data_IF_379251121532
#
_entry.id   IF_379251121532
#
_cell.length_a   1.000
_cell.length_b   1.000
_cell.length_c   1.000
_cell.angle_alpha   90.00
_cell.angle_beta   90.00
_cell.angle_gamma   90.00
#
_symmetry.space_group_name_H-M   'P 1'
#
loop_
_entity.id
_entity.type
_entity.pdbx_description
1 polymer ?
#
# COMPACT_ATOMS: atom_id res chain seq x y z
N UNK A 1 -29.91 8.68 -7.56
CA UNK A 1 -28.96 7.08 -7.62
C UNK A 1 -27.50 7.95 -7.33
N UNK A 2 -27.14 7.99 -6.02
CA UNK A 2 -25.56 8.50 -5.72
C UNK A 2 -24.84 7.70 -6.37
N UNK A 3 -23.73 8.16 -6.95
CA UNK A 3 -22.39 7.06 -7.59
C UNK A 3 -21.79 6.92 -6.47
N UNK A 4 -21.98 5.95 -5.67
CA UNK A 4 -21.27 5.48 -4.56
C UNK A 4 -19.68 4.73 -4.77
N UNK A 5 -19.05 5.52 -5.02
CA UNK A 5 -17.47 5.03 -5.36
C UNK A 5 -16.73 5.32 -4.31
N UNK A 6 -15.98 4.10 -4.18
CA UNK A 6 -14.99 3.86 -2.87
C UNK A 6 -13.18 3.58 -3.43
N UNK A 7 -12.37 4.44 -2.79
CA UNK A 7 -10.81 4.71 -3.52
C UNK A 7 -10.22 3.57 -1.90
N UNK A 8 -9.62 2.67 -2.85
CA UNK A 8 -8.62 1.61 -2.35
C UNK A 8 -7.35 1.40 -3.02
N UNK A 9 -6.07 2.00 -1.61
CA UNK A 9 -5.23 2.32 -1.85
C UNK A 9 -4.00 0.74 -1.19
N UNK A 10 -3.05 0.65 -2.01
CA UNK A 10 -2.05 -0.81 -2.03
C UNK A 10 -1.40 -0.20 -0.31
N UNK A 11 -2.23 0.07 0.26
CA UNK A 11 -1.70 0.09 1.76
C UNK A 11 -2.21 -0.76 2.76
N UNK A 12 -2.06 -1.01 3.73
CA UNK A 12 -2.39 -1.62 5.48
C UNK A 12 -3.06 -0.96 5.78
N UNK A 13 -4.68 -1.58 5.73
CA UNK A 13 -6.24 -0.57 6.06
C UNK A 13 -6.00 -0.58 7.50
N UNK A 14 -5.57 0.62 7.85
CA UNK A 14 -5.80 1.33 9.67
C UNK A 14 -6.83 1.68 10.15
N UNK A 15 -7.71 1.62 9.55
CA UNK A 15 -9.06 2.07 9.92
C UNK A 15 -10.20 1.34 10.61
N UNK A 16 -10.68 1.97 11.97
CA UNK A 16 -11.67 0.88 12.53
C UNK A 16 -12.95 0.66 11.49
N UNK A 17 -13.72 1.49 10.53
CA UNK A 17 -14.34 1.23 10.09
C UNK A 17 -14.05 0.12 8.53
N UNK A 18 -13.03 -0.38 8.47
CA UNK A 18 -12.37 -1.38 7.64
C UNK A 18 -12.59 -2.35 8.35
N UNK A 19 -12.92 -2.95 9.53
CA UNK A 19 -12.72 -3.85 10.54
C UNK A 19 -14.11 -4.60 10.98
N UNK A 20 -14.43 -5.31 10.60
CA UNK A 20 -15.37 -6.47 11.36
C UNK A 20 -15.22 -7.31 12.44
N UNK A 21 -15.99 -7.30 13.22
CA UNK A 21 -15.57 -8.43 14.60
C UNK A 21 -17.01 -8.91 14.63
N UNK A 22 -16.93 -10.34 14.94
CA UNK A 22 -17.94 -11.41 14.65
C UNK A 22 -17.60 -12.47 15.78
N UNK A 23 -18.74 -12.51 16.54
CA UNK A 23 -18.64 -13.52 17.61
C UNK A 23 -20.06 -13.92 18.09
N UNK A 24 -20.05 -15.00 18.66
CA UNK A 24 -21.11 -15.64 18.98
C UNK A 24 -21.11 -17.32 18.29
N UNK A 25 -19.79 -17.27 17.64
CA UNK A 25 -19.55 -18.63 16.84
C UNK A 25 -18.99 -19.86 17.80
N UNK A 26 -20.27 -21.20 17.34
CA UNK A 26 -20.33 -21.78 18.43
C UNK A 26 -19.02 -22.96 18.39
N UNK A 27 -18.65 -23.56 19.40
CA UNK A 27 -17.79 -24.72 19.63
C UNK A 27 -17.66 -26.21 18.66
N UNK A 28 -18.91 -25.83 17.85
CA UNK A 28 -19.45 -27.33 17.46
C UNK A 28 -18.36 -27.68 15.94
N UNK A 29 -17.74 -26.58 15.16
CA UNK A 29 -17.28 -26.68 14.19
C UNK A 29 -15.37 -26.48 14.40
N UNK A 30 -14.76 -27.12 13.56
CA UNK A 30 -13.19 -26.88 13.56
C UNK A 30 -13.03 -25.54 13.18
N UNK A 31 -11.80 -24.72 13.90
CA UNK A 31 -11.17 -23.34 13.35
C UNK A 31 -11.02 -23.31 11.86
N UNK A 32 -10.72 -24.31 11.22
CA UNK A 32 -10.56 -23.91 10.16
C UNK A 32 -12.04 -24.15 9.35
N UNK A 33 -12.91 -24.81 9.41
CA UNK A 33 -14.42 -25.13 8.97
C UNK A 33 -14.93 -23.41 9.08
N UNK A 34 -14.62 -22.92 10.09
CA UNK A 34 -15.24 -21.40 10.11
C UNK A 34 -14.33 -20.59 9.96
N UNK A 35 -13.18 -20.15 9.21
CA UNK A 35 -12.31 -19.56 8.88
C UNK A 35 -12.51 -19.81 7.05
N UNK A 36 -12.74 -20.72 6.32
CA UNK A 36 -13.86 -21.41 5.39
C UNK A 36 -14.77 -20.82 4.96
N UNK A 37 -15.93 -21.18 6.04
CA UNK A 37 -17.29 -20.37 5.71
C UNK A 37 -17.22 -19.07 6.00
N UNK A 38 -16.52 -18.55 6.81
CA UNK A 38 -16.42 -16.61 6.84
C UNK A 38 -15.62 -16.35 5.79
N UNK A 39 -14.48 -16.86 5.52
CA UNK A 39 -14.19 -16.50 3.97
C UNK A 39 -15.19 -16.54 2.51
N UNK A 40 -15.48 -17.48 2.73
CA UNK A 40 -16.52 -17.69 1.24
C UNK A 40 -17.54 -16.81 1.51
N UNK A 41 -18.32 -16.32 2.68
CA UNK A 41 -19.12 -15.30 2.99
C UNK A 41 -18.69 -14.30 2.98
N UNK A 42 -17.61 -13.59 3.41
CA UNK A 42 -16.99 -12.45 3.83
C UNK A 42 -16.46 -11.56 1.96
N UNK A 43 -15.47 -12.52 1.70
CA UNK A 43 -14.54 -12.53 0.04
C UNK A 43 -16.15 -12.07 -1.27
N UNK A 44 -17.06 -12.65 -0.88
CA UNK A 44 -18.21 -12.26 -2.02
C UNK A 44 -18.47 -10.62 -1.94
N UNK A 45 -18.02 -10.03 -0.77
CA UNK A 45 -18.43 -8.74 -0.10
C UNK A 45 -17.91 -7.49 -1.61
N UNK A 46 -16.24 -8.77 -1.18
CA UNK A 46 -15.01 -7.65 -1.44
C UNK A 46 -13.69 -8.17 -1.30
N UNK A 47 -12.35 -7.51 -1.21
CA UNK A 47 -11.29 -8.10 -0.94
C UNK A 47 -10.77 -7.70 0.38
N UNK A 48 -10.46 -8.98 1.36
CA UNK A 48 -10.04 -8.97 2.58
C UNK A 48 -8.69 -8.95 2.24
N UNK A 49 -7.87 -7.87 3.17
CA UNK A 49 -6.88 -7.71 4.22
C UNK A 49 -6.56 -9.01 5.08
N UNK A 50 -7.46 -9.22 6.07
CA UNK A 50 -7.00 -10.04 6.84
C UNK A 50 -8.57 -11.16 7.33
N UNK A 51 -8.58 -11.90 7.23
CA UNK A 51 -9.41 -13.04 8.19
C UNK A 51 -8.24 -13.65 9.58
N UNK A 52 -8.78 -13.42 10.35
CA UNK A 52 -8.66 -14.53 11.63
C UNK A 52 -9.56 -14.88 12.32
N UNK A 53 -9.47 -16.09 12.66
CA UNK A 53 -10.59 -16.92 14.26
C UNK A 53 -9.57 -17.03 14.97
N UNK A 54 -10.64 -16.71 15.84
CA UNK A 54 -9.41 -16.89 17.62
C UNK A 54 -10.82 -17.60 18.43
N UNK A 55 -10.12 -18.87 19.38
CA UNK A 55 -10.94 -19.45 20.30
C UNK A 55 -11.27 -18.10 21.42
N UNK A 56 -12.52 -18.48 22.42
CA UNK A 56 -12.21 -17.41 23.50
C UNK A 56 -11.66 -17.85 24.28
N UNK A 57 -11.42 -16.54 25.60
CA UNK A 57 -10.48 -16.52 26.44
C UNK A 57 -11.54 -17.96 27.27
N UNK A 58 -10.26 -18.35 27.94
CA UNK A 58 -10.38 -19.81 29.05
C UNK A 58 -11.65 -19.25 30.21
N UNK A 59 -11.35 -17.96 30.35
CA UNK A 59 -12.68 -17.63 31.56
C UNK A 59 -14.27 -17.31 30.54
N UNK A 60 -14.18 -17.67 29.00
CA UNK A 60 -15.60 -17.49 29.05
C UNK A 60 -16.02 -18.46 28.72
N UNK A 61 -17.14 -18.26 28.12
CA UNK A 61 -18.21 -20.09 27.01
C UNK A 61 -17.24 -20.04 26.03
N UNK A 62 -17.33 -21.68 25.75
CA UNK A 62 -16.55 -22.36 24.78
C UNK A 62 -17.21 -21.99 23.37
N UNK A 63 -16.14 -21.25 22.74
CA UNK A 63 -16.52 -20.74 20.92
C UNK A 63 -15.40 -20.42 20.61
N UNK A 64 -16.23 -19.25 20.03
CA UNK A 64 -14.41 -19.03 19.14
C UNK A 64 -15.47 -17.27 18.57
N UNK A 65 -14.80 -16.24 18.40
CA UNK A 65 -14.74 -15.29 17.56
C UNK A 65 -13.53 -15.16 16.68
N UNK A 66 -14.04 -14.20 15.64
CA UNK A 66 -13.45 -13.48 14.27
C UNK A 66 -13.32 -12.50 14.03
N UNK A 67 -12.38 -11.87 13.55
CA UNK A 67 -12.22 -10.30 13.12
C UNK A 67 -11.39 -10.70 11.81
N UNK A 68 -12.50 -10.18 10.99
CA UNK A 68 -12.19 -9.81 9.10
C UNK A 68 -11.98 -8.46 9.04
N UNK A 69 -11.40 -7.97 8.23
CA UNK A 69 -10.63 -6.69 7.64
C UNK A 69 -10.92 -6.64 6.41
N UNK A 70 -11.50 -5.80 5.60
CA UNK A 70 -11.61 -5.10 4.59
C UNK A 70 -10.36 -4.19 4.00
N UNK A 71 -10.11 -4.16 2.90
CA UNK A 71 -9.62 -3.00 2.16
C UNK A 71 -10.01 -1.57 2.11
N UNK A 72 -11.70 -1.69 1.71
CA UNK A 72 -12.90 -0.84 1.53
C UNK A 72 -13.45 -0.83 2.86
N UNK A 73 -13.95 0.63 3.20
CA UNK A 73 -15.11 0.95 4.32
C UNK A 73 -16.30 0.74 3.96
N UNK A 74 -16.87 0.93 2.62
CA UNK A 74 -18.11 0.72 2.37
C UNK A 74 -18.52 -1.02 2.21
N UNK A 75 -17.27 -1.72 1.63
CA UNK A 75 -17.73 -3.31 1.61
C UNK A 75 -17.37 -3.58 3.32
N UNK A 76 -17.07 -3.35 4.14
CA UNK A 76 -17.40 -3.48 5.11
C UNK A 76 -18.19 -3.34 5.67
N UNK A 77 -19.12 -2.18 5.82
CA UNK A 77 -20.37 -1.92 6.30
C UNK A 77 -21.59 -2.73 5.54
N UNK A 78 -21.25 -2.19 4.02
CA UNK A 78 -22.19 -3.42 3.91
C UNK A 78 -22.40 -5.26 4.17
N UNK A 79 -20.84 -5.82 4.17
CA UNK A 79 -21.00 -6.58 4.76
C UNK A 79 -21.87 -7.06 5.70
N UNK A 80 -21.31 -6.01 6.96
CA UNK A 80 -21.37 -6.04 8.72
C UNK A 80 -23.37 -5.95 8.06
N UNK A 81 -24.04 -4.74 7.51
CA UNK A 81 -25.20 -4.52 7.52
C UNK A 81 -25.87 -6.33 7.00
N UNK A 82 -25.47 -6.62 5.98
CA UNK A 82 -25.82 -8.16 5.59
C UNK A 82 -26.28 -8.92 6.57
N UNK A 83 -24.73 -9.58 7.08
CA UNK A 83 -24.58 -10.21 8.26
C UNK A 83 -24.77 -10.30 9.59
N UNK A 84 -25.13 -9.02 10.42
CA UNK A 84 -25.69 -8.76 11.37
C UNK A 84 -26.59 -10.10 11.88
N UNK A 85 -27.06 -11.08 12.98
CA UNK A 85 -27.64 -11.30 13.41
C UNK A 85 -28.52 -12.75 12.48
N UNK A 86 -27.24 -13.04 11.30
CA UNK A 86 -27.95 -13.60 10.11
C UNK A 86 -27.00 -15.21 11.04
N UNK A 87 -27.27 -15.84 10.38
CA UNK A 87 -27.57 -17.93 10.91
C UNK A 87 -26.26 -17.95 9.05
N UNK A 88 -25.28 -17.82 9.36
CA UNK A 88 -24.82 -18.35 8.04
C UNK A 88 -24.27 -19.59 7.67
N UNK A 89 -23.71 -20.40 8.77
CA UNK A 89 -22.74 -21.42 8.76
C UNK A 89 -23.59 -22.58 9.87
N UNK A 90 -24.27 -21.69 11.36
CA UNK A 90 -24.58 -22.60 12.14
C UNK A 90 -26.29 -21.53 12.69
N UNK A 91 -26.93 -22.65 13.46
CA UNK A 91 -28.62 -22.39 13.29
C UNK A 91 -28.44 -21.12 14.58
N UNK A 92 -27.94 -20.84 15.14
CA UNK A 92 -27.90 -19.78 16.49
C UNK A 92 -27.00 -18.48 15.04
N UNK A 93 -28.00 -17.59 15.26
CA UNK A 93 -27.36 -16.31 14.76
C UNK A 93 -25.85 -15.64 15.54
N UNK A 94 -25.44 -15.35 14.44
CA UNK A 94 -24.41 -14.55 14.34
C UNK A 94 -23.99 -12.77 15.37
N UNK A 95 -23.35 -12.64 15.99
CA UNK A 95 -23.51 -10.98 16.24
C UNK A 95 -22.16 -10.26 15.09
N UNK A 96 -22.44 -9.40 14.73
CA UNK A 96 -21.27 -8.84 13.29
C UNK A 96 -21.57 -7.51 14.08
N UNK A 97 -20.32 -6.60 14.25
CA UNK A 97 -20.01 -4.80 13.82
C UNK A 97 -18.92 -4.72 13.94
N UNK A 98 -19.04 -3.44 13.65
CA UNK A 98 -18.05 -2.69 12.92
C UNK A 98 -16.92 -2.69 14.46
N UNK A 99 -15.71 -2.72 13.97
CA UNK A 99 -14.69 -2.32 15.28
C UNK A 99 -14.42 -0.65 15.48
N UNK A 100 -15.16 -0.22 16.84
CA UNK A 100 -15.28 1.02 17.70
C UNK A 100 -13.71 1.67 17.62
N UNK A 101 -12.90 0.11 17.50
CA UNK A 101 -11.60 0.91 18.75
C UNK A 101 -10.57 1.45 18.29
N UNK A 102 -10.56 2.66 18.45
CA UNK A 102 -9.63 3.76 17.93
C UNK A 102 -8.05 3.34 18.84
N UNK A 103 -7.96 3.09 17.08
CA UNK A 103 -6.36 3.30 17.25
C UNK A 103 -5.53 4.63 17.22
N UNK A 104 -4.78 5.31 18.22
CA UNK A 104 -3.98 6.53 17.64
C UNK A 104 -3.49 6.31 16.51
N UNK A 105 -4.25 7.20 15.29
CA UNK A 105 -3.38 7.51 13.73
C UNK A 105 -2.09 7.63 14.01
N UNK A 106 -1.42 8.25 14.67
CA UNK A 106 -0.25 8.99 14.93
C UNK A 106 0.76 8.04 15.13
N UNK A 107 0.38 6.47 15.49
CA UNK A 107 1.53 5.70 16.34
C UNK A 107 1.56 4.42 14.79
N UNK A 108 0.66 4.94 13.66
CA UNK A 108 0.88 3.98 12.21
C UNK A 108 1.13 4.48 11.42
N UNK A 109 2.36 5.30 10.98
CA UNK A 109 2.81 5.49 9.58
C UNK A 109 2.28 4.47 8.67
N UNK A 110 1.46 5.41 7.30
CA UNK A 110 0.66 4.05 6.76
C UNK A 110 2.17 3.37 5.96
N UNK A 111 1.32 1.86 6.31
CA UNK A 111 2.73 0.69 6.02
C UNK A 111 2.15 0.08 4.48
N UNK A 112 3.33 0.01 3.91
CA UNK A 112 3.17 -0.58 2.20
C UNK A 112 2.90 -2.13 3.13
N UNK A 113 1.62 -2.42 1.56
CA UNK A 113 1.40 -4.01 2.01
C UNK A 113 2.90 -4.58 1.56
N UNK A 114 2.41 -5.95 2.09
CA UNK A 114 3.57 -7.08 1.47
C UNK A 114 3.40 -7.33 -0.06
N UNK A 115 4.71 -7.68 -0.41
CA UNK A 115 4.56 -8.47 -2.05
C UNK A 115 3.16 -8.85 -2.33
N UNK A 116 2.97 -9.96 -1.22
CA UNK A 116 1.97 -11.30 -1.78
C UNK A 116 0.41 -10.22 -1.68
N UNK A 117 0.35 -9.75 -0.67
CA UNK A 117 -1.01 -8.92 -0.56
C UNK A 117 -1.21 -7.75 -1.46
N UNK A 118 -0.32 -6.63 -2.21
CA UNK A 118 -0.50 -6.40 -3.51
C UNK A 118 -0.49 -7.44 -4.62
N UNK A 119 0.02 -8.33 -4.55
CA UNK A 119 -0.83 -9.70 -5.66
C UNK A 119 -2.20 -10.14 -5.72
N UNK A 120 -2.66 -10.30 -4.25
CA UNK A 120 -3.45 -10.71 -4.30
C UNK A 120 -4.57 -9.28 -4.33
N UNK A 121 -4.82 -8.42 -3.52
CA UNK A 121 -5.50 -7.14 -4.01
C UNK A 121 -5.88 -6.79 -5.74
N UNK A 122 -4.74 -6.80 -6.86
CA UNK A 122 -4.67 -6.34 -7.98
C UNK A 122 -5.29 -7.79 -8.60
N UNK A 123 -5.10 -8.98 -8.11
CA UNK A 123 -5.61 -9.93 -8.72
C UNK A 123 -7.19 -10.15 -8.33
N UNK A 124 -7.63 -9.62 -7.21
CA UNK A 124 -8.87 -9.74 -6.77
C UNK A 124 -9.96 -8.29 -7.97
N UNK A 125 -9.12 -7.24 -7.92
CA UNK A 125 -9.94 -6.39 -8.86
C UNK A 125 -9.65 -5.93 -9.85
N UNK A 126 -8.80 -6.37 -10.47
CA UNK A 126 -8.01 -6.43 -12.06
C UNK A 126 -8.02 -7.40 -12.99
N UNK A 127 -7.60 -8.79 -12.31
CA UNK A 127 -7.63 -10.12 -12.36
C UNK A 127 -6.42 -10.20 -12.87
N UNK A 128 -6.20 -11.52 -12.97
CA UNK A 128 -4.40 -12.05 -13.21
C UNK A 128 -3.61 -11.71 -13.98
N UNK A 129 -4.44 -11.40 -15.20
CA UNK A 129 -3.94 -11.34 -16.93
C UNK A 129 -4.46 -9.78 -16.83
N UNK A 130 -4.85 -8.72 -15.27
CA UNK A 130 -4.89 -7.57 -15.84
C UNK A 130 -3.60 -6.17 -15.45
N UNK A 131 -2.51 -6.84 -15.14
CA UNK A 131 -1.58 -6.38 -14.83
C UNK A 131 -0.42 -7.38 -15.33
N UNK A 132 0.90 -6.25 -15.05
CA UNK A 132 2.13 -7.13 -15.08
C UNK A 132 3.30 -6.43 -14.72
N UNK A 133 4.56 -7.02 -14.36
CA UNK A 133 5.77 -6.75 -14.16
C UNK A 133 6.97 -6.82 -14.59
N UNK A 134 7.71 -5.42 -15.44
CA UNK A 134 8.80 -5.95 -16.31
C UNK A 134 9.85 -5.61 -15.49
N UNK A 135 11.11 -6.18 -14.99
CA UNK A 135 12.38 -5.72 -14.43
C UNK A 135 13.19 -4.87 -15.24
N UNK A 136 13.30 -3.93 -15.07
CA UNK A 136 13.87 -2.39 -15.96
C UNK A 136 15.61 -3.03 -15.62
N UNK A 137 15.82 -2.81 -14.27
CA UNK A 137 17.46 -2.99 -14.19
C UNK A 137 17.51 -3.53 -12.66
N UNK A 138 18.17 -4.30 -12.04
CA UNK A 138 18.92 -4.61 -11.03
C UNK A 138 20.54 -4.18 -11.20
N UNK A 139 20.88 -3.44 -9.92
CA UNK A 139 22.12 -3.02 -9.80
C UNK A 139 22.38 -3.66 -8.63
N UNK A 140 24.02 -3.73 -8.64
CA UNK A 140 24.79 -3.98 -7.27
C UNK A 140 25.27 -2.69 -6.49
N UNK A 141 24.95 -2.29 -5.63
CA UNK A 141 25.06 -1.18 -5.38
C UNK A 141 26.06 -1.30 -4.07
N UNK A 142 26.46 -2.41 -3.40
CA UNK A 142 27.54 -2.70 -2.43
C UNK A 142 28.68 -1.99 -2.64
N UNK A 143 29.50 -1.95 -3.50
CA UNK A 143 30.59 -1.02 -4.20
C UNK A 143 30.31 0.75 -4.18
N UNK A 144 29.35 1.06 -4.01
CA UNK A 144 28.59 3.30 -3.61
C UNK A 144 28.84 3.13 -2.47
N UNK A 145 28.74 2.04 -1.33
CA UNK A 145 28.51 2.47 -0.13
C UNK A 145 29.66 3.12 0.57
N UNK A 146 30.93 3.26 -0.02
CA UNK A 146 31.76 3.58 0.53
C UNK A 146 32.47 5.12 0.42
N UNK A 147 30.98 6.05 -0.58
CA UNK A 147 31.34 7.74 -0.48
C UNK A 147 30.42 8.41 0.90
N UNK A 148 29.86 7.16 1.80
CA UNK A 148 29.12 8.26 3.47
C UNK A 148 28.77 6.76 4.26
N UNK A 149 29.34 5.93 4.09
CA UNK A 149 28.82 4.92 5.70
C UNK A 149 30.15 3.91 5.77
N UNK A 150 31.30 5.01 6.39
CA UNK A 150 32.48 4.44 6.80
C UNK A 150 32.17 3.29 7.70
N UNK A 151 31.92 2.19 7.60
CA UNK A 151 31.76 1.10 8.55
C UNK A 151 33.01 1.09 9.52
N UNK A 152 32.90 1.11 10.75
CA UNK A 152 33.89 1.54 12.03
C UNK A 152 35.02 0.58 11.55
N UNK A 153 36.01 1.21 11.80
CA UNK A 153 37.48 0.94 11.13
C UNK A 153 37.50 -0.84 11.65
N UNK A 154 36.98 -1.27 13.05
CA UNK A 154 36.66 -2.36 13.60
C UNK A 154 35.94 -4.03 13.59
N UNK A 155 34.75 -3.16 12.25
CA UNK A 155 34.13 -3.89 11.92
C UNK A 155 34.02 -4.71 10.65
N UNK A 156 34.26 -6.23 11.25
CA UNK A 156 34.20 -6.97 10.36
C UNK A 156 33.07 -7.76 9.19
N UNK A 157 32.12 -6.72 8.51
CA UNK A 157 31.43 -6.82 8.31
C UNK A 157 31.40 -6.45 6.31
N UNK A 158 31.13 -7.10 5.64
CA UNK A 158 30.69 -6.75 4.34
C UNK A 158 29.50 -6.23 4.44
N UNK A 159 29.43 -4.90 3.60
CA UNK A 159 27.85 -4.58 3.08
C UNK A 159 27.39 -4.99 1.62
N UNK A 160 26.47 -6.38 1.36
CA UNK A 160 25.64 -6.14 0.29
C UNK A 160 24.23 -5.18 0.40
N UNK A 161 24.87 -4.60 -1.04
CA UNK A 161 23.59 -3.81 -1.07
C UNK A 161 22.97 -3.77 -2.60
N UNK A 162 21.90 -4.13 -2.98
CA UNK A 162 20.88 -4.12 -4.35
C UNK A 162 19.92 -3.95 -4.60
N UNK A 163 20.33 -2.96 -5.47
CA UNK A 163 18.88 -1.68 -6.62
C UNK A 163 17.83 -2.40 -7.45
N UNK A 164 16.55 -2.70 -7.59
CA UNK A 164 16.15 -2.85 -8.15
C UNK A 164 15.27 -2.21 -8.86
N UNK A 165 14.73 -1.63 -10.10
CA UNK A 165 13.79 -0.97 -10.49
C UNK A 165 13.00 -1.86 -11.52
N UNK A 166 11.38 -2.00 -11.72
CA UNK A 166 10.64 -2.48 -12.16
C UNK A 166 9.45 -1.25 -12.64
N UNK A 167 8.98 -1.67 -13.83
CA UNK A 167 7.48 -1.07 -14.39
C UNK A 167 6.45 -2.26 -13.89
N UNK A 168 5.53 -1.70 -13.62
CA UNK A 168 4.03 -2.06 -13.08
C UNK A 168 3.14 -1.52 -14.62
N UNK A 169 2.62 -2.35 -15.41
CA UNK A 169 1.78 -1.93 -16.25
C UNK A 169 0.19 -2.32 -16.41
N UNK A 170 -0.25 -1.33 -16.30
CA UNK A 170 -2.10 -2.08 -16.69
C UNK A 170 -2.52 -1.76 -17.99
N UNK A 171 -2.51 -2.48 -18.59
CA UNK A 171 -3.04 -2.36 -20.24
C UNK A 171 -3.98 -1.76 -20.62
N UNK A 172 -5.22 -2.87 -19.75
CA UNK A 172 -6.87 -2.22 -19.65
C UNK A 172 -6.73 -0.65 -19.45
N UNK A 173 -6.06 -0.27 -18.95
CA UNK A 173 -6.44 1.18 -17.73
C UNK A 173 -5.45 2.26 -18.56
N UNK A 174 -4.73 1.75 -19.65
CA UNK A 174 -3.35 2.60 -20.10
C UNK A 174 -2.77 3.04 -18.75
N UNK A 175 -2.36 2.39 -17.58
CA UNK A 175 -1.62 2.73 -16.63
C UNK A 175 -0.28 2.16 -16.75
N UNK A 176 0.95 2.94 -16.66
CA UNK A 176 2.40 2.64 -16.37
C UNK A 176 2.72 3.48 -15.01
N UNK A 177 3.39 2.48 -13.89
CA UNK A 177 4.29 3.45 -13.02
C UNK A 177 5.69 2.78 -12.86
N UNK A 178 6.64 3.18 -12.80
CA UNK A 178 7.75 2.84 -12.09
C UNK A 178 8.20 2.75 -10.57
N UNK A 179 8.50 1.67 -9.96
CA UNK A 179 8.86 1.08 -8.61
C UNK A 179 10.35 1.29 -8.73
N UNK A 180 11.16 1.66 -7.89
CA UNK A 180 11.99 1.34 -6.98
C UNK A 180 12.49 0.59 -5.49
N UNK A 181 13.07 -0.31 -5.54
CA UNK A 181 13.23 -0.89 -3.95
C UNK A 181 15.03 -1.56 -3.90
N UNK A 182 15.68 -1.19 -2.67
CA UNK A 182 16.47 -2.02 -2.20
C UNK A 182 16.52 -2.38 -1.17
N UNK A 183 17.44 -3.13 -0.99
CA UNK A 183 17.51 -4.27 -0.13
C UNK A 183 19.15 -4.33 -0.13
N UNK A 184 19.22 -4.81 1.40
CA UNK A 184 20.91 -4.70 2.19
C UNK A 184 20.84 -5.29 3.17
N UNK A 185 22.12 -5.74 3.41
CA UNK A 185 22.28 -6.69 4.79
C UNK A 185 23.96 -6.73 4.86
N UNK A 186 24.66 -6.67 6.20
CA UNK A 186 25.52 -6.80 6.68
C UNK A 186 26.11 -7.76 6.56
N UNK A 187 27.39 -8.67 5.81
CA UNK A 187 27.50 -9.93 5.84
C UNK A 187 29.38 -10.13 6.50
N UNK A 188 29.11 -11.35 7.42
CA UNK A 188 30.53 -11.39 8.38
C UNK A 188 31.73 -11.73 6.84
N UNK A 189 32.89 -10.96 6.82
CA UNK A 189 34.25 -11.36 5.93
C UNK A 189 33.94 -13.04 5.26
N UNK A 190 33.82 -13.44 6.57
CA UNK A 190 34.32 -15.02 7.03
C UNK A 190 33.59 -15.93 6.57
N UNK A 191 32.69 -15.33 5.79
CA UNK A 191 31.11 -16.57 5.21
C UNK A 191 32.14 -16.88 4.46
N UNK A 192 31.27 -18.53 4.06
CA UNK A 192 31.56 -18.88 2.51
C UNK A 192 31.02 -18.44 1.26
N UNK A 193 32.03 -18.34 -0.10
CA UNK A 193 31.34 -18.51 -0.89
C UNK A 193 30.08 -18.31 -1.27
N UNK A 194 29.68 -19.50 -1.31
CA UNK A 194 28.59 -19.88 -0.98
C UNK A 194 27.19 -19.50 -0.68
N UNK A 195 27.22 -19.44 0.97
CA UNK A 195 26.33 -18.50 1.91
C UNK A 195 26.69 -17.08 1.49
N UNK A 196 27.29 -16.20 1.02
CA UNK A 196 27.34 -15.36 0.19
C UNK A 196 26.27 -15.30 -0.84
N UNK A 197 26.96 -16.09 -1.75
CA UNK A 197 25.54 -16.17 -3.08
C UNK A 197 24.52 -16.41 -3.08
N UNK A 198 24.19 -17.37 -2.10
CA UNK A 198 22.70 -17.36 -1.05
C UNK A 198 22.29 -15.68 -0.43
N UNK A 199 23.00 -15.31 0.39
CA UNK A 199 22.50 -14.06 0.19
C UNK A 199 22.34 -13.09 -0.74
N UNK A 200 23.28 -12.56 -1.54
CA UNK A 200 22.49 -11.90 -2.80
C UNK A 200 21.83 -12.33 -3.75
N UNK A 201 21.32 -13.96 -3.67
CA UNK A 201 20.04 -14.45 -4.56
C UNK A 201 19.22 -13.52 -3.41
N UNK A 202 18.82 -13.76 -2.40
CA UNK A 202 17.82 -13.07 -1.21
C UNK A 202 17.99 -11.79 -1.96
N UNK A 203 18.41 -10.90 -1.35
CA UNK A 203 18.61 -9.46 -1.48
C UNK A 203 18.37 -9.15 -2.74
N UNK A 204 18.91 -9.38 -3.71
CA UNK A 204 18.03 -9.18 -5.37
C UNK A 204 16.55 -9.05 -5.17
N UNK A 205 16.43 -10.77 -4.59
CA UNK A 205 14.25 -11.03 -4.96
C UNK A 205 13.85 -9.91 -4.13
N UNK A 206 14.40 -9.16 -2.84
CA UNK A 206 13.99 -8.36 -1.75
C UNK A 206 13.92 -7.50 -2.52
N UNK A 207 14.48 -6.71 -3.16
CA UNK A 207 14.78 -5.52 -4.34
C UNK A 207 13.91 -5.47 -4.37
N UNK A 208 13.93 -6.25 -5.83
CA UNK A 208 12.44 -6.51 -6.96
C UNK A 208 11.45 -6.84 -5.79
N UNK A 209 10.93 -7.31 -4.85
CA UNK A 209 9.74 -7.73 -4.54
C UNK A 209 9.38 -6.33 -3.57
N UNK A 210 10.50 -5.22 -2.88
CA UNK A 210 10.32 -4.07 -2.80
C UNK A 210 9.81 -2.96 -3.74
N UNK A 211 10.36 -2.94 -5.20
CA UNK A 211 10.48 -2.27 -5.97
C UNK A 211 8.72 -2.40 -6.95
N UNK A 212 8.28 -3.82 -6.54
CA UNK A 212 6.78 -3.69 -7.03
C UNK A 212 6.23 -3.27 -6.00
N UNK A 213 6.10 -3.55 -4.57
CA UNK A 213 5.07 -2.85 -3.54
C UNK A 213 5.12 -0.97 -4.01
N UNK A 214 6.79 -0.56 -4.04
CA UNK A 214 6.81 0.81 -4.57
C UNK A 214 6.33 1.07 -5.45
N UNK A 215 5.80 0.39 -6.62
CA UNK A 215 5.09 0.80 -7.90
C UNK A 215 3.56 0.69 -7.65
N UNK A 216 2.96 -0.25 -7.08
CA UNK A 216 1.65 -0.86 -6.50
C UNK A 216 1.70 0.42 -5.22
N UNK A 217 2.26 1.14 -4.75
CA UNK A 217 1.74 1.99 -3.43
C UNK A 217 1.27 3.78 -4.44
N UNK A 218 2.03 3.50 -5.66
CA UNK A 218 1.36 4.34 -6.54
C UNK A 218 -0.10 4.50 -6.74
N UNK A 219 -0.34 3.23 -7.02
CA UNK A 219 -1.66 2.64 -8.01
C UNK A 219 -2.88 3.10 -6.96
N UNK A 220 -3.97 3.86 -7.18
CA UNK A 220 -4.92 3.79 -6.72
C UNK A 220 -6.44 3.23 -7.62
N UNK A 221 -6.78 2.15 -6.63
CA UNK A 221 -8.29 1.75 -7.27
C UNK A 221 -9.87 2.11 -6.79
N UNK A 222 -10.17 2.65 -7.60
CA UNK A 222 -11.85 3.33 -7.81
C UNK A 222 -12.65 2.50 -8.32
N UNK A 223 -13.28 2.05 -7.27
CA UNK A 223 -14.23 0.75 -7.12
C UNK A 223 -15.73 1.44 -7.30
N UNK A 224 -16.55 1.22 -8.25
CA UNK A 224 -17.79 2.34 -8.51
C UNK A 224 -19.07 1.27 -7.62
N UNK A 225 -20.34 1.89 -7.30
CA UNK A 225 -21.06 0.77 -6.85
C UNK A 225 -21.74 0.02 -7.76
N UNK A 226 -21.15 -0.02 -9.27
CA UNK A 226 -21.68 -1.07 -10.35
C UNK A 226 -20.93 -2.50 -10.28
N UNK A 227 -19.89 -2.05 -9.85
CA UNK A 227 -18.50 -2.87 -9.79
C UNK A 227 -17.33 -2.66 -10.62
N UNK A 228 -17.72 -1.79 -11.62
CA UNK A 228 -16.46 -1.52 -12.15
C UNK A 228 -15.26 -0.63 -11.31
N UNK A 229 -14.29 -0.79 -12.12
CA UNK A 229 -12.66 -0.28 -11.57
C UNK A 229 -12.10 0.99 -12.42
N UNK A 230 -12.10 1.74 -11.96
CA UNK A 230 -11.14 2.85 -12.71
C UNK A 230 -9.77 2.46 -12.02
N UNK A 231 -8.56 2.90 -12.41
CA UNK A 231 -7.52 2.90 -12.46
C UNK A 231 -6.63 4.54 -12.17
N UNK A 232 -5.65 4.68 -10.91
CA UNK A 232 -5.34 6.03 -11.63
C UNK A 232 -4.34 5.86 -10.83
N UNK A 233 -2.97 6.06 -11.13
CA UNK A 233 -1.33 6.16 -10.50
C UNK A 233 -1.43 7.95 -10.31
N UNK A 234 -0.38 7.78 -9.22
CA UNK A 234 0.07 9.11 -7.95
C UNK A 234 1.48 9.08 -9.09
N UNK A 235 0.98 10.24 -10.05
CA UNK A 235 2.45 10.47 -10.79
C UNK A 235 3.23 11.19 -9.84
N UNK A 236 4.57 11.16 -9.62
CA UNK A 236 5.80 12.05 -8.52
C UNK A 236 6.37 12.84 -10.29
N UNK A 237 6.42 14.17 -9.76
CA UNK A 237 6.70 14.80 -11.14
C UNK A 237 8.30 14.79 -11.20
N UNK A 238 8.89 14.24 -10.36
CA UNK A 238 10.47 13.35 -10.56
C UNK A 238 10.38 12.82 -11.46
N UNK A 239 9.66 11.29 -11.25
CA UNK A 239 9.35 10.43 -12.88
C UNK A 239 8.87 10.87 -13.63
N UNK A 240 8.68 12.21 -13.63
CA UNK A 240 8.39 12.77 -15.75
C UNK A 240 10.05 13.11 -16.32
N UNK A 241 11.05 12.15 -15.96
CA UNK A 241 11.59 12.35 -17.43
C UNK A 241 11.27 11.89 -18.41
N UNK A 242 11.33 12.79 -19.24
CA UNK A 242 11.25 12.04 -21.06
C UNK A 242 12.25 11.27 -21.18
N UNK A 243 12.15 9.81 -21.82
CA UNK A 243 12.52 8.95 -22.32
C UNK A 243 13.09 10.20 -23.63
N UNK A 244 15.28 10.00 -23.33
CA UNK A 244 15.75 10.37 -23.91
C UNK A 244 14.96 10.48 -25.63
N UNK A 245 14.10 10.92 -26.43
CA UNK A 245 14.00 10.72 -27.62
C UNK A 245 12.77 11.54 -28.00
N UNK A 246 12.62 12.50 -27.39
CA UNK A 246 11.81 13.94 -28.41
C UNK A 246 12.82 15.22 -28.78
N UNK A 247 13.77 14.86 -29.65
CA UNK A 247 14.02 15.88 -30.52
C UNK A 247 12.76 16.97 -31.30
N UNK A 248 11.76 17.15 -30.00
CA UNK A 248 10.58 18.34 -30.76
C UNK A 248 11.07 19.28 -30.04
N UNK A 249 11.68 20.60 -31.56
CA UNK A 249 11.76 21.63 -31.44
C UNK A 249 11.00 22.33 -30.41
N UNK A 250 11.37 23.00 -29.64
CA UNK A 250 10.60 23.74 -28.62
C UNK A 250 10.80 24.94 -29.42
N UNK A 251 9.64 25.31 -29.99
CA UNK A 251 9.37 26.63 -30.82
C UNK A 251 9.69 27.54 -29.25
N UNK A 252 10.52 28.31 -29.01
CA UNK A 252 10.52 29.24 -27.87
C UNK A 252 9.62 30.47 -28.53
N UNK A 253 8.63 31.31 -28.43
CA UNK A 253 8.29 32.62 -28.26
C UNK A 253 9.51 32.95 -27.66
N UNK A 254 10.45 34.18 -28.21
CA UNK A 254 11.20 35.64 -27.67
C UNK A 254 9.70 36.41 -27.03
N UNK A 255 9.66 36.63 -25.70
CA UNK A 255 8.73 37.49 -25.09
C UNK A 255 10.36 38.43 -25.20
N UNK A 256 10.17 39.61 -25.51
CA UNK A 256 10.96 40.69 -25.21
C UNK A 256 11.00 41.34 -23.90
N UNK A 257 11.75 41.43 -23.14
CA UNK A 257 12.08 42.20 -21.48
C UNK A 257 11.97 43.25 -21.61
N UNK A 258 10.98 44.05 -22.77
CA UNK A 258 10.51 45.52 -22.89
C UNK A 258 9.58 45.38 -22.19
N UNK A 259 8.37 44.59 -22.43
CA UNK A 259 6.90 44.67 -22.08
C UNK A 259 6.81 44.86 -20.24
N UNK A 260 7.86 44.22 -19.70
CA UNK A 260 7.64 44.25 -18.15
C UNK A 260 8.32 45.81 -17.22
N UNK A 261 8.87 46.63 -18.00
CA UNK A 261 9.36 48.03 -17.16
C UNK A 261 8.09 49.02 -17.27
N UNK A 262 7.35 48.83 -17.69
CA UNK A 262 5.69 49.33 -17.71
C UNK A 262 4.92 49.51 -16.48
N UNK A 263 4.99 48.15 -16.04
CA UNK A 263 4.23 47.99 -14.67
C UNK A 263 4.32 47.98 -13.45
N UNK A 264 5.96 48.72 -13.36
CA UNK A 264 6.99 49.66 -12.06
C UNK A 264 6.38 50.24 -11.48
N UNK A 265 5.71 50.75 -11.56
CA UNK A 265 5.12 52.36 -11.52
C UNK A 265 3.98 52.00 -10.23
N UNK A 266 4.09 52.15 -9.19
CA UNK A 266 3.38 52.57 -8.12
C UNK A 266 3.32 51.64 -6.70
N UNK A 267 4.51 50.79 -6.06
CA UNK A 267 4.65 49.92 -5.07
C UNK A 267 3.85 51.38 -3.79
N UNK A 268 2.65 50.92 -3.31
CA UNK A 268 2.09 51.77 -2.01
C UNK A 268 2.61 50.74 -0.91
N UNK A 269 3.54 50.60 -0.18
CA UNK A 269 3.97 50.26 1.40
C UNK A 269 2.43 50.05 1.97
N UNK A 270 1.79 48.77 2.17
CA UNK A 270 0.89 48.02 3.02
C UNK A 270 1.92 47.61 3.99
N UNK A 271 1.81 48.15 5.41
CA UNK A 271 2.82 47.51 6.53
C UNK A 271 1.54 46.20 7.48
N UNK A 272 2.38 45.10 7.69
CA UNK A 272 2.24 44.11 7.73
C UNK A 272 1.92 44.04 9.58
N UNK A 273 0.90 44.14 10.24
CA UNK A 273 0.56 44.26 11.70
C UNK A 273 -0.02 43.03 12.24
N UNK A 274 0.46 41.98 12.75
CA UNK A 274 0.21 41.24 13.61
C UNK A 274 -0.16 41.28 15.19
N UNK A 275 -1.33 41.50 15.11
CA UNK A 275 -1.36 41.67 16.75
C UNK A 275 -1.87 40.51 17.44
N UNK A 276 -1.45 39.32 18.64
CA UNK A 276 -2.02 38.63 19.33
C UNK A 276 -2.38 39.12 20.17
N UNK A 277 -3.52 38.88 20.35
CA UNK A 277 -3.88 39.08 21.97
C UNK A 277 -4.36 37.72 22.48
N UNK A 278 -3.39 38.15 23.56
CA UNK A 278 -3.30 37.33 24.93
C UNK A 278 -4.53 37.44 25.42
N UNK A 279 -5.85 37.27 25.96
CA UNK A 279 -5.94 37.40 27.05
C UNK A 279 -6.93 36.27 27.57
N UNK A 280 -6.57 36.66 29.28
CA UNK A 280 -6.26 35.90 29.91
C UNK A 280 -7.35 34.98 30.89
#
# INVERSE_FOLDING_TARGET
MDLEADIIEFRVPTENNKTIFIWEIQPSFSEAFIYESLWSVYSAFGALYLLKVCPNAPVAAPGFYALVKFYSAAQASKAQRATDKQCLFQEVPLKVRLSTKQNPAFLSASQSLSHAKCQDLANHYLGYNGWSTHIITVKDMSKCADIGWSLDPGSQGELLKYGCMVELTLPQHGVTCRGVGVAEEVVDREKSPEEKLWIRGKLMKWAKDKAVVSAFEKVLLIILGNGKVAVECRIDPEELLPDENVEGIIHVNDISWSDFEAAAGEEEELPWNFTMDLSH
#
